data_IF_628331832312
#
_entry.id   IF_628331832312
#
_cell.length_a   1.000
_cell.length_b   1.000
_cell.length_c   1.000
_cell.angle_alpha   90.00
_cell.angle_beta   90.00
_cell.angle_gamma   90.00
#
_symmetry.space_group_name_H-M   'P 1'
#
loop_
_entity.id
_entity.type
_entity.pdbx_description
1 polymer ?
#
# COMPACT_ATOMS: atom_id res chain seq x y z
N UNK A 1 66.28 46.19 22.98
CA UNK A 1 65.90 46.01 21.64
C UNK A 1 65.71 44.41 21.97
N UNK A 2 64.55 43.97 21.60
CA UNK A 2 63.42 42.59 21.64
C UNK A 2 64.06 41.40 22.31
N UNK A 3 63.23 40.23 22.81
CA UNK A 3 62.21 39.27 22.02
C UNK A 3 61.45 38.73 22.24
N UNK A 4 60.75 38.96 22.20
CA UNK A 4 58.91 38.53 23.36
C UNK A 4 59.05 37.26 22.03
N UNK A 5 58.81 36.00 23.21
CA UNK A 5 58.25 34.37 22.98
C UNK A 5 56.78 34.52 22.16
N UNK A 6 56.49 34.21 21.07
CA UNK A 6 55.05 34.49 20.77
C UNK A 6 54.67 32.54 20.69
N UNK A 7 54.10 32.23 21.43
CA UNK A 7 53.71 30.64 21.18
C UNK A 7 52.22 30.94 20.11
N UNK A 8 52.41 29.87 19.26
CA UNK A 8 50.81 29.66 18.30
C UNK A 8 50.57 28.69 18.42
N UNK A 9 49.69 29.02 19.02
CA UNK A 9 48.29 28.10 19.34
C UNK A 9 47.66 27.55 17.51
N UNK A 10 47.79 26.44 17.13
CA UNK A 10 47.23 26.01 16.25
C UNK A 10 46.10 25.31 16.36
N UNK A 11 45.13 25.51 15.79
CA UNK A 11 43.45 25.83 16.37
C UNK A 11 43.55 24.48 14.34
N UNK A 12 43.29 22.93 14.90
CA UNK A 12 42.93 22.27 14.13
C UNK A 12 41.16 22.28 14.10
N UNK A 13 40.25 23.14 13.21
CA UNK A 13 39.15 22.68 12.56
C UNK A 13 39.05 21.11 12.57
N UNK A 14 38.81 19.83 12.84
CA UNK A 14 38.08 18.79 12.22
C UNK A 14 36.59 19.51 11.76
N UNK A 15 36.30 19.55 10.68
CA UNK A 15 35.06 19.45 10.01
C UNK A 15 34.16 18.27 9.47
N UNK A 16 33.60 17.38 10.80
CA UNK A 16 33.07 15.95 10.70
C UNK A 16 31.39 16.25 9.52
N UNK A 17 31.90 15.80 8.66
CA UNK A 17 30.49 15.84 7.69
C UNK A 17 29.67 14.47 8.63
N UNK A 18 28.71 15.03 9.17
CA UNK A 18 27.23 14.52 9.62
C UNK A 18 26.88 13.68 8.13
N UNK A 19 26.87 13.47 6.95
CA UNK A 19 25.93 11.96 6.67
C UNK A 19 24.75 11.84 7.37
N UNK A 20 23.46 12.86 7.52
CA UNK A 20 22.41 12.28 7.81
C UNK A 20 21.65 10.93 6.89
N UNK A 21 21.38 9.85 7.71
CA UNK A 21 20.77 8.77 7.35
C UNK A 21 19.09 9.57 7.37
N UNK A 22 18.70 9.41 5.99
CA UNK A 22 17.25 9.93 5.97
C UNK A 22 16.99 8.62 6.25
N UNK A 23 15.76 9.21 7.62
CA UNK A 23 14.71 8.34 7.92
C UNK A 23 13.38 8.00 6.96
N UNK A 24 13.65 6.79 6.25
CA UNK A 24 12.72 6.50 5.45
C UNK A 24 11.37 6.24 6.04
N UNK A 25 10.71 7.34 5.74
CA UNK A 25 9.07 7.49 6.32
C UNK A 25 8.30 6.07 6.20
N UNK A 26 7.64 5.50 6.91
CA UNK A 26 7.01 4.58 6.66
C UNK A 26 5.91 4.67 5.35
N UNK A 27 5.28 3.53 4.82
CA UNK A 27 4.35 3.60 3.64
C UNK A 27 3.23 3.90 3.98
N UNK A 28 2.57 4.93 2.72
CA UNK A 28 1.43 5.60 3.53
C UNK A 28 0.26 4.48 3.47
N UNK A 29 -0.78 4.81 4.01
CA UNK A 29 -1.67 3.80 4.49
C UNK A 29 -3.14 3.54 3.03
N UNK A 30 -3.43 2.85 2.34
CA UNK A 30 -4.57 2.48 1.51
C UNK A 30 -5.97 3.17 2.43
N UNK A 31 -6.63 4.41 1.93
CA UNK A 31 -7.97 4.64 2.11
C UNK A 31 -9.14 3.76 1.63
N UNK A 32 -9.98 3.24 2.03
CA UNK A 32 -10.93 1.96 2.18
C UNK A 32 -12.32 3.15 2.52
N UNK A 33 -13.14 3.24 1.18
CA UNK A 33 -14.13 3.91 1.54
C UNK A 33 -15.37 2.89 1.10
N UNK A 34 -16.30 2.35 1.93
CA UNK A 34 -17.39 1.75 1.58
C UNK A 34 -18.12 2.60 0.55
N UNK A 35 -19.08 2.01 -0.61
CA UNK A 35 -19.67 2.66 -1.13
C UNK A 35 -21.36 1.65 -1.23
N UNK A 36 -21.24 0.72 -1.17
CA UNK A 36 -22.73 -0.10 -0.81
C UNK A 36 -22.45 -1.29 -0.71
N UNK A 37 -23.60 -2.06 0.32
CA UNK A 37 -23.60 -3.35 0.79
C UNK A 37 -24.77 -3.45 0.50
N UNK A 38 -25.12 -4.95 -0.12
CA UNK A 38 -26.55 -5.43 -0.75
C UNK A 38 -26.43 -6.74 -0.14
N UNK A 39 -27.46 -7.28 0.93
CA UNK A 39 -27.79 -8.50 0.95
C UNK A 39 -28.34 -9.40 -0.40
N UNK A 40 -27.79 -10.30 -0.44
CA UNK A 40 -28.12 -11.40 -1.37
C UNK A 40 -29.15 -12.45 -0.97
N UNK A 41 -30.61 -11.91 -1.20
CA UNK A 41 -31.43 -12.76 -1.05
C UNK A 41 -31.29 -14.53 -1.33
N UNK A 42 -31.04 -14.47 -2.33
CA UNK A 42 -31.16 -15.88 -3.23
C UNK A 42 -29.77 -16.59 -3.24
N UNK A 43 -28.95 -15.87 -2.06
CA UNK A 43 -27.54 -16.54 -1.40
C UNK A 43 -27.87 -16.62 -0.11
N UNK A 44 -28.14 -16.77 0.69
CA UNK A 44 -28.27 -17.54 1.85
C UNK A 44 -26.99 -17.03 2.67
N UNK A 45 -27.25 -16.14 3.61
CA UNK A 45 -25.95 -15.67 4.67
C UNK A 45 -24.83 -15.04 3.52
N UNK A 46 -24.93 -14.82 2.31
CA UNK A 46 -23.90 -13.82 1.71
C UNK A 46 -24.47 -12.47 1.54
N UNK A 47 -23.63 -11.86 1.10
CA UNK A 47 -23.76 -9.84 0.79
C UNK A 47 -22.72 -9.78 -0.20
N UNK A 48 -23.17 -8.75 -1.21
CA UNK A 48 -22.42 -8.39 -1.91
C UNK A 48 -21.59 -6.56 -1.35
N UNK A 49 -20.40 -6.40 -1.24
CA UNK A 49 -19.97 -5.55 -0.74
C UNK A 49 -19.27 -4.87 -2.04
N UNK A 50 -19.63 -3.26 -1.95
CA UNK A 50 -18.67 -2.75 -2.75
C UNK A 50 -17.99 -1.64 -2.20
N UNK A 51 -16.55 -1.22 -2.41
CA UNK A 51 -15.70 -0.06 -2.01
C UNK A 51 -14.69 -0.14 -2.97
N UNK A 52 -14.13 1.57 -2.68
CA UNK A 52 -13.32 2.31 -3.38
C UNK A 52 -12.37 2.18 -2.51
N UNK A 53 -11.07 1.93 -2.90
CA UNK A 53 -9.87 1.97 -2.54
C UNK A 53 -8.83 2.96 -3.77
N UNK A 54 -8.16 3.98 -2.27
CA UNK A 54 -7.08 4.94 -3.13
C UNK A 54 -6.27 4.65 -2.54
N UNK A 55 -4.82 4.30 -3.09
CA UNK A 55 -3.33 3.91 -2.94
C UNK A 55 -2.50 5.22 -3.10
N UNK A 56 -2.53 6.00 -2.07
CA UNK A 56 -1.63 7.42 -2.14
C UNK A 56 0.00 7.09 -3.31
N UNK A 57 0.62 7.76 -3.23
CA UNK A 57 1.85 7.67 -3.94
C UNK A 57 2.51 6.33 -3.05
N UNK A 58 3.50 5.66 -3.24
CA UNK A 58 4.14 4.60 -2.55
C UNK A 58 3.77 3.50 -1.71
N UNK A 59 2.34 3.70 -1.74
CA UNK A 59 1.49 3.47 -0.46
C UNK A 59 1.15 1.74 -0.99
N UNK A 60 1.71 0.28 -0.12
CA UNK A 60 1.90 -1.03 -0.07
C UNK A 60 1.01 -1.52 1.05
N UNK A 61 0.05 -2.17 0.79
CA UNK A 61 -0.72 -3.26 2.01
C UNK A 61 0.22 -4.29 2.27
N UNK A 62 -0.33 -4.81 3.81
CA UNK A 62 0.39 -5.68 3.85
C UNK A 62 -0.55 -7.09 3.37
N UNK A 63 0.28 -8.25 3.85
CA UNK A 63 -0.39 -9.65 3.49
C UNK A 63 -1.42 -9.71 4.12
N UNK A 64 -2.41 -10.40 3.43
CA UNK A 64 -3.63 -10.51 3.98
C UNK A 64 -4.61 -11.46 3.19
N UNK A 65 -5.74 -11.90 3.26
CA UNK A 65 -6.87 -12.55 3.00
C UNK A 65 -8.27 -12.09 3.32
N UNK A 66 -8.82 -12.24 2.13
CA UNK A 66 -10.61 -11.23 2.05
C UNK A 66 -11.99 -12.64 2.32
N UNK A 67 -11.87 -13.74 2.26
CA UNK A 67 -12.37 -14.98 2.34
C UNK A 67 -13.59 -14.68 1.59
N UNK A 68 -13.55 -14.19 0.34
CA UNK A 68 -14.51 -13.68 -0.25
C UNK A 68 -14.00 -13.71 -2.14
N UNK A 69 -15.02 -13.76 -2.94
CA UNK A 69 -14.44 -13.75 -4.35
C UNK A 69 -14.79 -11.93 -4.24
N UNK A 70 -13.56 -11.55 -4.72
CA UNK A 70 -12.82 -10.14 -4.81
C UNK A 70 -12.85 -10.00 -6.65
N UNK A 71 -13.32 -8.90 -7.25
CA UNK A 71 -13.81 -8.33 -8.51
C UNK A 71 -13.16 -7.00 -8.10
N UNK A 72 -11.69 -6.52 -9.03
CA UNK A 72 -11.05 -5.74 -8.96
C UNK A 72 -10.98 -4.55 -10.16
N UNK A 73 -11.59 -3.47 -10.08
CA UNK A 73 -11.42 -2.90 -11.18
C UNK A 73 -10.44 -0.77 -11.26
N UNK A 74 -9.86 -1.38 -11.62
CA UNK A 74 -8.63 -0.18 -11.94
C UNK A 74 -9.27 1.36 -12.51
N UNK A 75 -9.71 2.49 -11.66
CA UNK A 75 -10.72 3.38 -11.81
C UNK A 75 -9.64 4.74 -12.53
N UNK A 76 -8.52 4.81 -11.72
CA UNK A 76 -7.16 5.67 -12.02
C UNK A 76 -5.79 5.20 -11.71
N UNK A 77 -4.87 5.97 -12.36
CA UNK A 77 -3.83 5.65 -11.73
C UNK A 77 -3.40 4.61 -12.33
N UNK A 78 -2.01 3.85 -11.54
CA UNK A 78 -1.96 2.08 -11.77
C UNK A 78 -1.17 1.46 -10.56
N UNK A 79 -1.91 0.37 -10.77
CA UNK A 79 -1.65 -0.90 -9.24
C UNK A 79 -0.83 -1.72 -9.82
N UNK A 80 -0.20 -2.29 -8.62
CA UNK A 80 0.36 -3.90 -8.78
C UNK A 80 -0.28 -4.99 -7.68
N UNK A 81 -0.82 -5.83 -8.10
CA UNK A 81 -1.27 -7.01 -7.82
C UNK A 81 -0.64 -8.37 -7.52
N UNK A 82 -0.90 -9.28 -6.42
CA UNK A 82 -0.28 -10.39 -6.53
C UNK A 82 -1.00 -11.16 -5.54
N UNK A 83 -1.54 -12.45 -5.67
CA UNK A 83 -1.86 -13.80 -5.06
C UNK A 83 -0.58 -14.29 -4.42
N UNK A 84 -0.35 -15.20 -3.60
CA UNK A 84 0.54 -16.08 -3.50
C UNK A 84 0.37 -17.17 -4.54
N UNK A 85 1.72 -17.01 -4.95
CA UNK A 85 1.74 -18.16 -6.58
C UNK A 85 1.44 -17.65 -7.37
N UNK A 86 0.90 -17.26 -7.93
CA UNK A 86 0.32 -16.18 -8.79
C UNK A 86 1.46 -14.99 -9.39
N UNK A 87 1.22 -14.67 -10.66
CA UNK A 87 2.20 -13.34 -11.45
C UNK A 87 1.94 -12.47 -10.94
N UNK A 88 3.35 -11.55 -10.61
CA UNK A 88 2.79 -10.05 -9.95
C UNK A 88 2.60 -9.60 -11.31
N UNK A 89 1.20 -8.39 -11.78
CA UNK A 89 0.28 -7.85 -12.54
C UNK A 89 0.54 -6.06 -12.29
N UNK A 90 0.74 -5.67 -13.14
CA UNK A 90 0.72 -3.98 -12.86
C UNK A 90 -0.82 -3.54 -13.83
N UNK A 91 -1.84 -3.10 -13.29
CA UNK A 91 -3.00 -2.91 -14.07
C UNK A 91 -2.99 -1.37 -13.84
N UNK A 92 -3.85 -1.09 -15.09
CA UNK A 92 -4.12 -0.09 -15.41
C UNK A 92 -5.63 0.21 -15.72
N UNK A 93 -6.52 1.70 -15.96
CA UNK A 93 -7.88 2.04 -16.08
C UNK A 93 -8.47 1.66 -16.85
N UNK A 94 -9.40 0.49 -16.41
CA UNK A 94 -10.26 -0.28 -17.38
C UNK A 94 -9.60 -1.53 -17.52
N UNK A 95 -9.19 -1.67 -16.50
CA UNK A 95 -8.36 -3.65 -16.55
C UNK A 95 -8.66 -4.28 -14.99
N UNK A 96 -8.97 -5.34 -14.77
CA UNK A 96 -9.59 -6.22 -13.87
C UNK A 96 -8.81 -7.05 -13.01
N UNK A 97 -8.57 -7.50 -12.02
CA UNK A 97 -8.14 -8.51 -11.51
C UNK A 97 -9.05 -9.73 -10.39
N UNK A 98 -8.87 -10.68 -10.39
CA UNK A 98 -9.88 -11.52 -9.73
C UNK A 98 -8.94 -12.14 -8.20
N UNK A 99 -9.61 -12.27 -7.05
CA UNK A 99 -8.71 -13.04 -5.99
C UNK A 99 -9.96 -13.53 -5.05
N UNK A 100 -10.14 -15.10 -5.11
CA UNK A 100 -10.74 -16.15 -4.57
C UNK A 100 -10.80 -16.24 -3.39
N UNK A 101 -11.88 -16.78 -2.23
CA UNK A 101 -11.62 -16.93 -0.91
C UNK A 101 -10.49 -17.44 -0.42
N UNK A 102 -9.97 -18.26 -1.25
CA UNK A 102 -8.43 -19.33 -0.53
C UNK A 102 -6.94 -18.55 -0.98
N UNK A 103 -7.20 -17.21 -1.75
CA UNK A 103 -6.02 -16.74 -2.22
C UNK A 103 -5.52 -15.54 -0.97
N UNK A 104 -4.36 -15.61 -0.96
CA UNK A 104 -3.70 -14.41 0.07
C UNK A 104 -2.95 -13.68 -0.39
N UNK A 105 -3.69 -12.16 -0.61
CA UNK A 105 -2.97 -11.37 -1.31
C UNK A 105 -1.81 -10.93 -0.91
N UNK A 106 -0.69 -11.01 -1.42
CA UNK A 106 0.73 -10.85 -1.39
C UNK A 106 1.41 -9.74 -1.93
N UNK A 107 1.02 -9.12 -2.75
CA UNK A 107 1.36 -7.88 -2.89
C UNK A 107 0.04 -7.04 -3.67
N UNK A 108 -0.19 -5.84 -3.05
CA UNK A 108 -1.09 -4.70 -2.93
C UNK A 108 0.18 -3.36 -2.89
N UNK A 109 -0.34 -2.58 -4.04
CA UNK A 109 0.37 -1.76 -3.95
C UNK A 109 0.06 -0.23 -5.35
N UNK A 110 0.72 0.71 -4.86
CA UNK A 110 0.35 1.75 -6.11
C UNK A 110 1.61 1.44 -6.83
N UNK A 111 1.70 1.93 -8.08
CA UNK A 111 2.31 1.58 -9.11
C UNK A 111 3.77 3.04 -9.30
N UNK A 112 3.16 3.68 -8.95
CA UNK A 112 3.60 5.35 -8.71
C UNK A 112 4.33 5.52 -7.40
N UNK A 113 5.26 6.34 -7.43
CA UNK A 113 5.47 6.96 -6.33
C UNK A 113 5.57 8.67 -6.06
N UNK A 114 4.65 9.14 -7.22
CA UNK A 114 4.24 10.18 -7.00
C UNK A 114 3.17 10.61 -7.38
N UNK A 115 2.40 9.95 -7.92
CA UNK A 115 0.63 9.92 -8.53
C UNK A 115 -0.35 8.98 -7.71
N UNK A 116 -1.50 9.65 -7.04
CA UNK A 116 -2.04 8.17 -6.85
C UNK A 116 -3.20 7.79 -7.39
N UNK A 117 -3.61 6.30 -7.12
CA UNK A 117 -4.35 5.50 -7.78
C UNK A 117 -5.70 5.01 -7.43
N UNK A 118 -6.59 4.91 -7.88
CA UNK A 118 -8.08 4.41 -7.40
C UNK A 118 -8.07 2.90 -7.89
N UNK A 119 -9.23 2.60 -7.36
CA UNK A 119 -10.01 1.48 -7.53
C UNK A 119 -11.26 0.67 -7.07
N UNK A 120 -12.22 0.24 -7.78
CA UNK A 120 -12.95 -0.07 -7.07
C UNK A 120 -12.92 -1.82 -6.88
N UNK A 121 -13.60 -2.31 -5.95
CA UNK A 121 -13.64 -3.88 -5.43
C UNK A 121 -14.92 -4.08 -5.10
N UNK A 122 -15.50 -5.28 -6.28
CA UNK A 122 -16.65 -5.59 -5.25
C UNK A 122 -16.59 -7.41 -4.86
N UNK A 123 -16.94 -7.20 -3.41
CA UNK A 123 -16.83 -8.47 -2.88
C UNK A 123 -18.06 -9.32 -3.05
N UNK A 124 -18.22 -10.63 -3.13
CA UNK A 124 -19.50 -11.47 -2.71
C UNK A 124 -18.62 -12.04 -1.59
N UNK A 125 -19.17 -11.80 -0.02
CA UNK A 125 -18.58 -12.43 0.88
C UNK A 125 -19.87 -12.77 1.78
N UNK A 126 -19.29 -13.67 2.75
CA UNK A 126 -20.35 -13.61 4.30
C UNK A 126 -20.72 -13.04 4.61
N UNK A 127 -22.17 -12.63 5.12
CA UNK A 127 -22.70 -11.24 5.50
C UNK A 127 -21.67 -10.88 6.57
N UNK A 128 -21.73 -9.73 7.12
CA UNK A 128 -20.90 -9.40 8.50
C UNK A 128 -19.89 -9.75 8.71
N UNK A 129 -18.87 -10.56 7.46
CA UNK A 129 -17.89 -10.73 7.55
C UNK A 129 -16.92 -9.91 7.90
N UNK A 130 -15.19 -9.80 8.26
CA UNK A 130 -14.32 -8.45 7.81
C UNK A 130 -14.57 -7.55 6.33
N UNK A 131 -13.65 -7.24 5.69
CA UNK A 131 -13.01 -6.90 4.55
C UNK A 131 -11.95 -7.56 4.09
N UNK A 132 -10.88 -7.84 5.38
CA UNK A 132 -9.53 -8.58 4.84
C UNK A 132 -9.33 -8.92 6.49
N UNK A 133 -8.17 -10.38 6.58
CA UNK A 133 -8.03 -10.98 7.25
C UNK A 133 -6.30 -10.61 6.85
N UNK A 134 -5.57 -9.39 7.95
CA UNK A 134 -3.87 -10.28 8.27
C UNK A 134 -3.55 -11.21 7.89
N UNK A 135 -2.17 -11.76 7.12
CA UNK A 135 -1.68 -12.57 6.94
C UNK A 135 -0.34 -12.80 7.25
N UNK A 136 0.74 -14.32 8.22
CA UNK A 136 1.75 -13.67 8.22
C UNK A 136 2.65 -14.09 6.80
#
# INVERSE_FOLDING_TARGET
MFRSKRSVMSLLVVTGALMGQAARAAAPEAIVTPVMTQPLEDYPGKEALMITVEYPPGSVDPVHRHHAHGFIYVLEGSIVMQVRGGKEVTLKPGQSFYEGPNDVHTVGRNASQTQPAKFLVVFLKDKGAPILVPEK
#
